data_IF_903880644111
#
_entry.id   IF_903880644111
#
_cell.length_a   1.000
_cell.length_b   1.000
_cell.length_c   1.000
_cell.angle_alpha   90.00
_cell.angle_beta   90.00
_cell.angle_gamma   90.00
#
_symmetry.space_group_name_H-M   'P 1'
#
loop_
_entity.id
_entity.type
_entity.pdbx_description
1 polymer ?
#
# COMPACT_ATOMS: atom_id res chain seq x y z
N UNK A 1 -20.13 35.62 -20.79
CA UNK A 1 -19.26 34.23 -21.62
C UNK A 1 -18.30 35.45 -20.66
N UNK A 2 -16.92 34.48 -19.90
CA UNK A 2 -16.23 34.65 -18.99
C UNK A 2 -17.01 34.43 -17.27
N UNK A 3 -16.43 33.44 -16.68
CA UNK A 3 -15.34 33.06 -15.80
C UNK A 3 -14.95 31.89 -15.83
N UNK A 4 -13.70 31.03 -15.90
CA UNK A 4 -12.91 30.21 -15.46
C UNK A 4 -12.64 30.92 -14.14
N UNK A 5 -13.32 29.69 -13.04
CA UNK A 5 -12.72 29.82 -11.54
C UNK A 5 -12.34 28.27 -11.18
N UNK A 6 -10.99 27.99 -10.78
CA UNK A 6 -10.49 26.98 -9.98
C UNK A 6 -10.56 27.36 -8.46
N UNK A 7 -10.57 26.50 -7.61
CA UNK A 7 -10.09 26.09 -6.37
C UNK A 7 -10.97 25.16 -5.72
N UNK A 8 -9.97 24.01 -5.62
CA UNK A 8 -9.26 23.63 -4.92
C UNK A 8 -9.76 23.59 -3.51
N UNK A 9 -9.81 22.54 -2.89
CA UNK A 9 -9.25 21.94 -1.11
C UNK A 9 -10.51 21.98 -0.30
N UNK A 10 -10.50 21.21 0.34
CA UNK A 10 -11.50 20.39 1.44
C UNK A 10 -13.14 20.32 1.26
N UNK A 11 -14.01 19.03 1.11
CA UNK A 11 -14.69 18.56 1.49
C UNK A 11 -14.60 17.41 2.64
N UNK A 12 -14.33 17.91 3.72
CA UNK A 12 -14.12 17.10 5.01
C UNK A 12 -15.49 18.14 5.55
N UNK A 13 -16.66 17.48 5.54
CA UNK A 13 -18.15 18.13 6.26
C UNK A 13 -18.65 17.13 6.88
N UNK A 14 -18.00 16.32 7.92
CA UNK A 14 -19.01 15.91 8.90
C UNK A 14 -19.70 17.06 9.75
N UNK A 15 -20.90 16.94 9.43
CA UNK A 15 -22.19 17.49 9.62
C UNK A 15 -22.29 17.01 11.30
N UNK A 16 -22.03 18.20 12.07
CA UNK A 16 -22.79 18.43 13.39
C UNK A 16 -24.54 18.60 13.09
N UNK A 17 -24.96 17.57 14.00
CA UNK A 17 -26.46 17.80 14.40
C UNK A 17 -26.27 19.19 15.61
N UNK A 18 -26.97 20.19 14.79
CA UNK A 18 -27.89 21.34 15.65
C UNK A 18 -29.01 21.11 15.65
N UNK A 19 -29.45 20.67 16.83
CA UNK A 19 -30.50 20.33 17.95
C UNK A 19 -30.67 22.00 18.43
N UNK A 20 -31.38 22.44 17.45
CA UNK A 20 -32.32 24.31 18.16
C UNK A 20 -33.01 23.82 19.50
N UNK A 21 -32.08 24.48 20.40
CA UNK A 21 -33.10 24.72 21.40
C UNK A 21 -33.00 26.65 22.11
N UNK A 22 -34.05 26.72 22.48
CA UNK A 22 -34.03 28.53 22.53
C UNK A 22 -33.63 28.78 24.17
N UNK A 23 -32.75 29.57 24.10
CA UNK A 23 -32.73 30.69 25.33
C UNK A 23 -32.03 30.09 26.62
N UNK A 24 -31.05 31.24 26.54
CA UNK A 24 -30.32 31.47 28.04
C UNK A 24 -29.02 31.23 28.62
N UNK A 25 -27.61 32.21 28.34
CA UNK A 25 -26.78 32.32 28.72
C UNK A 25 -26.01 31.41 29.71
N UNK A 26 -24.66 30.85 28.82
CA UNK A 26 -23.64 30.02 29.86
C UNK A 26 -22.64 29.76 28.95
N UNK A 27 -21.15 29.82 29.99
CA UNK A 27 -20.03 29.78 28.88
C UNK A 27 -20.41 28.42 28.20
N UNK A 28 -20.31 28.22 26.71
CA UNK A 28 -20.23 27.41 26.20
C UNK A 28 -18.67 26.08 26.90
N UNK A 29 -19.34 24.67 26.96
CA UNK A 29 -18.52 23.72 27.01
C UNK A 29 -17.04 23.96 26.48
N UNK A 30 -15.96 23.96 26.60
CA UNK A 30 -14.84 23.34 25.75
C UNK A 30 -14.92 22.42 25.21
N UNK A 31 -15.22 21.75 24.14
CA UNK A 31 -15.26 20.71 22.94
C UNK A 31 -14.28 19.59 23.36
N UNK A 32 -13.70 20.05 24.54
CA UNK A 32 -12.89 18.47 24.94
C UNK A 32 -13.52 17.49 25.71
N UNK A 33 -14.82 17.80 26.05
CA UNK A 33 -15.08 16.99 26.63
C UNK A 33 -16.56 15.74 26.38
N UNK A 34 -16.25 15.68 25.07
CA UNK A 34 -17.30 14.59 24.61
C UNK A 34 -16.70 12.97 23.69
N UNK A 35 -15.13 13.60 23.04
CA UNK A 35 -14.48 12.18 22.81
C UNK A 35 -14.20 10.98 23.71
N UNK A 36 -14.13 11.72 25.01
CA UNK A 36 -14.29 10.32 26.64
C UNK A 36 -15.31 9.89 26.53
N UNK A 37 -16.33 10.19 26.24
CA UNK A 37 -17.92 9.05 26.38
C UNK A 37 -18.33 8.37 25.25
N UNK A 38 -17.62 8.54 24.47
CA UNK A 38 -17.95 7.85 23.22
C UNK A 38 -17.62 6.41 23.51
N UNK A 39 -18.51 5.91 23.14
CA UNK A 39 -18.22 4.10 22.55
C UNK A 39 -17.66 4.04 21.80
N UNK A 40 -16.49 2.88 21.49
CA UNK A 40 -15.69 2.82 20.20
C UNK A 40 -16.34 1.44 19.76
N UNK A 41 -17.07 1.08 19.07
CA UNK A 41 -17.19 -0.09 18.29
C UNK A 41 -16.22 -0.93 17.43
N UNK A 42 -16.08 -2.12 18.10
CA UNK A 42 -15.39 -3.00 16.85
C UNK A 42 -16.45 -4.24 16.60
N UNK A 43 -16.42 -4.13 15.11
CA UNK A 43 -17.31 -4.80 14.44
C UNK A 43 -17.13 -6.53 14.34
N UNK A 44 -15.38 -6.86 14.53
CA UNK A 44 -14.85 -7.95 14.25
C UNK A 44 -14.94 -8.16 15.88
N UNK A 45 -15.45 -9.53 16.13
CA UNK A 45 -15.58 -9.74 17.96
C UNK A 45 -14.33 -10.01 18.02
N UNK A 46 -13.68 -11.07 17.42
CA UNK A 46 -12.43 -11.49 17.20
C UNK A 46 -11.05 -10.57 17.88
N UNK A 47 -11.66 -9.65 16.86
CA UNK A 47 -10.75 -7.92 17.30
C UNK A 47 -10.92 -7.47 18.71
N UNK A 48 -12.56 -7.15 18.99
CA UNK A 48 -12.71 -6.85 20.21
C UNK A 48 -12.26 -7.39 21.32
N UNK A 49 -12.80 -8.77 21.50
CA UNK A 49 -12.05 -9.95 22.18
C UNK A 49 -10.56 -9.95 22.65
N UNK A 50 -9.23 -9.67 21.39
CA UNK A 50 -8.33 -8.89 21.75
C UNK A 50 -7.64 -8.31 22.14
N UNK A 51 -8.50 -6.70 21.95
CA UNK A 51 -8.64 -5.36 22.62
C UNK A 51 -9.25 -5.47 24.19
N UNK A 52 -9.98 -6.61 24.96
CA UNK A 52 -10.64 -6.79 25.59
C UNK A 52 -9.49 -7.54 26.66
N UNK A 53 -9.12 -8.36 26.24
CA UNK A 53 -7.89 -8.80 26.74
C UNK A 53 -6.88 -8.01 27.21
N UNK A 54 -6.27 -7.31 26.23
CA UNK A 54 -5.35 -6.32 26.67
C UNK A 54 -5.92 -5.36 27.83
N UNK A 55 -7.36 -4.67 27.98
CA UNK A 55 -7.60 -3.74 28.80
C UNK A 55 -8.37 -3.88 30.05
N UNK A 56 -8.15 -5.55 30.01
CA UNK A 56 -8.57 -5.80 30.95
C UNK A 56 -10.11 -5.82 31.51
N UNK A 57 -10.74 -6.05 30.43
CA UNK A 57 -12.42 -5.19 30.50
C UNK A 57 -13.03 -6.35 29.74
N UNK A 58 -13.73 -7.39 30.65
CA UNK A 58 -14.54 -8.31 29.74
C UNK A 58 -15.49 -8.06 28.73
N UNK A 59 -16.48 -7.09 29.62
CA UNK A 59 -17.76 -6.68 29.19
C UNK A 59 -17.92 -5.14 29.36
N UNK A 60 -19.26 -4.57 28.57
CA UNK A 60 -19.65 -3.49 28.73
C UNK A 60 -18.62 -2.60 27.39
N UNK A 61 -19.09 -1.04 27.28
CA UNK A 61 -18.80 -0.11 26.02
C UNK A 61 -17.10 0.17 26.40
N UNK A 62 -16.12 -0.08 25.29
CA UNK A 62 -15.29 0.27 25.32
C UNK A 62 -14.61 1.92 25.24
N UNK A 63 -14.08 2.95 25.69
CA UNK A 63 -14.25 4.20 25.51
C UNK A 63 -12.80 4.46 25.23
N UNK A 64 -12.92 5.61 24.51
CA UNK A 64 -11.09 6.12 23.98
C UNK A 64 -10.33 6.34 25.19
N UNK A 65 -10.62 6.04 26.12
CA UNK A 65 -9.84 6.79 27.36
C UNK A 65 -8.60 5.32 28.25
N UNK A 66 -9.45 4.26 27.43
CA UNK A 66 -9.47 2.70 27.78
C UNK A 66 -8.29 2.65 26.93
N UNK A 67 -8.54 2.90 25.73
CA UNK A 67 -7.15 2.87 24.53
C UNK A 67 -6.21 3.97 24.89
N UNK A 68 -5.82 4.86 25.58
CA UNK A 68 -4.69 5.53 25.78
C UNK A 68 -3.80 4.76 26.15
N UNK A 69 -3.82 3.33 27.08
CA UNK A 69 -2.87 2.91 27.52
C UNK A 69 -2.57 2.03 26.76
N UNK A 70 -3.14 1.59 25.57
CA UNK A 70 -2.57 0.44 24.87
C UNK A 70 -1.19 0.53 23.83
N UNK A 71 -0.35 0.07 24.15
CA UNK A 71 0.83 0.16 23.62
C UNK A 71 0.88 -1.49 22.53
N UNK A 72 0.37 -2.50 22.95
CA UNK A 72 1.33 -3.49 22.21
C UNK A 72 -0.29 -3.91 22.04
N UNK A 73 -0.65 -4.73 20.85
CA UNK A 73 -1.47 -5.62 20.71
C UNK A 73 -0.88 -6.41 19.73
N UNK A 74 -1.60 -8.04 20.30
CA UNK A 74 -1.53 -9.31 19.85
C UNK A 74 -2.93 -9.96 19.52
N UNK A 75 -2.93 -9.92 17.96
CA UNK A 75 -4.60 -10.78 17.56
C UNK A 75 -3.93 -11.57 16.62
N UNK A 76 -3.02 -12.33 16.06
CA UNK A 76 -2.43 -13.34 15.50
C UNK A 76 -3.35 -14.38 15.73
N UNK A 77 -3.52 -15.39 14.33
CA UNK A 77 -4.57 -16.92 14.46
C UNK A 77 -5.70 -16.35 15.08
N UNK A 78 -6.37 -15.09 15.13
CA UNK A 78 -7.88 -15.62 15.71
C UNK A 78 -9.07 -15.03 14.61
N UNK A 79 -8.65 -15.15 13.27
CA UNK A 79 -9.72 -14.89 12.21
C UNK A 79 -10.19 -13.45 12.45
N UNK A 80 -9.59 -12.37 12.40
CA UNK A 80 -9.60 -11.33 12.22
C UNK A 80 -9.79 -10.73 10.64
N UNK A 81 -11.20 -10.28 10.26
CA UNK A 81 -11.50 -9.48 8.97
C UNK A 81 -11.49 -8.35 8.97
N UNK A 82 -11.98 -7.52 10.18
CA UNK A 82 -11.90 -5.84 9.81
C UNK A 82 -11.72 -5.31 11.42
N UNK A 83 -10.46 -4.44 10.91
CA UNK A 83 -10.12 -3.36 11.77
C UNK A 83 -10.83 -2.35 11.92
N UNK A 84 -12.10 -1.96 11.93
CA UNK A 84 -12.45 -0.78 12.26
C UNK A 84 -12.25 -1.09 13.32
N UNK A 85 -12.46 0.26 14.28
CA UNK A 85 -12.10 0.41 15.68
C UNK A 85 -11.03 0.77 16.13
N UNK A 86 -9.55 0.36 15.20
CA UNK A 86 -8.40 0.38 15.50
C UNK A 86 -7.87 1.94 15.35
N UNK A 87 -8.32 2.48 14.66
CA UNK A 87 -7.87 4.19 14.24
C UNK A 87 -8.03 4.82 15.28
N UNK A 88 -8.68 4.41 16.55
CA UNK A 88 -8.36 5.31 17.73
C UNK A 88 -7.76 4.46 18.61
N UNK A 89 -6.77 3.38 18.42
CA UNK A 89 -6.01 3.18 19.43
C UNK A 89 -4.48 3.83 19.46
N UNK A 90 -4.00 5.37 18.77
CA UNK A 90 -3.55 6.33 18.43
C UNK A 90 -2.29 6.01 19.10
N UNK A 91 -2.04 5.37 20.63
CA UNK A 91 -0.58 4.71 21.60
C UNK A 91 -0.32 3.73 20.80
N UNK A 92 -0.64 2.96 20.38
CA UNK A 92 0.02 1.67 19.89
C UNK A 92 1.56 1.45 19.21
N UNK A 93 2.17 0.89 19.34
CA UNK A 93 3.63 0.86 18.51
C UNK A 93 3.74 -0.55 17.86
N UNK A 94 3.60 -1.43 18.83
CA UNK A 94 3.32 -2.93 18.37
C UNK A 94 2.52 -3.41 18.31
N UNK A 95 2.01 -3.91 16.54
CA UNK A 95 0.85 -4.88 16.27
C UNK A 95 1.35 -6.09 15.02
N UNK A 96 0.28 -7.15 16.06
CA UNK A 96 0.43 -8.08 15.59
C UNK A 96 -0.63 -9.08 14.91
N UNK A 97 -0.72 -9.25 13.72
CA UNK A 97 -2.23 -9.17 13.32
C UNK A 97 -1.86 -10.33 12.37
N UNK A 98 -0.79 -11.39 12.35
CA UNK A 98 -0.40 -12.51 11.54
C UNK A 98 -1.48 -13.59 11.53
N UNK A 99 -1.38 -14.14 10.12
CA UNK A 99 -2.17 -15.43 10.63
C UNK A 99 -4.00 -14.90 10.12
N UNK A 100 -4.23 -14.24 9.59
CA UNK A 100 -6.04 -13.59 9.22
C UNK A 100 -6.43 -13.84 8.51
N UNK A 101 -7.45 -13.03 7.89
CA UNK A 101 -8.23 -12.92 6.89
C UNK A 101 -8.33 -11.40 6.88
N UNK A 102 -7.78 -10.66 7.01
CA UNK A 102 -7.76 -9.14 6.45
C UNK A 102 -7.45 -8.80 5.28
N UNK A 103 -7.97 -7.82 4.70
CA UNK A 103 -7.92 -6.93 3.31
C UNK A 103 -8.07 -6.12 3.26
N UNK A 104 -8.91 -5.03 4.12
CA UNK A 104 -8.70 -3.57 4.05
C UNK A 104 -7.41 -3.03 5.56
N UNK A 105 -6.81 -2.32 4.95
CA UNK A 105 -5.82 -2.06 6.49
C UNK A 105 -6.09 -0.37 6.81
N UNK A 106 -6.98 -0.07 5.86
CA UNK A 106 -7.78 1.55 6.11
C UNK A 106 -7.74 1.77 7.38
N UNK A 107 -7.81 1.33 8.77
CA UNK A 107 -7.76 1.34 9.71
C UNK A 107 -6.18 1.97 10.57
N UNK A 108 -5.47 1.82 9.39
CA UNK A 108 -4.00 1.68 10.54
C UNK A 108 -3.44 3.13 10.06
N UNK A 109 -4.33 3.75 9.37
CA UNK A 109 -3.70 5.25 8.26
C UNK A 109 -3.48 5.84 9.99
N UNK A 110 -3.79 6.26 10.87
CA UNK A 110 -4.07 7.05 12.00
C UNK A 110 -2.73 6.57 12.94
N UNK A 111 -2.46 5.51 12.83
CA UNK A 111 -1.31 4.44 13.99
C UNK A 111 0.31 5.13 13.41
N UNK A 112 0.37 6.42 13.37
CA UNK A 112 1.71 7.09 13.26
C UNK A 112 2.92 6.94 14.35
N UNK A 113 2.57 6.24 15.54
CA UNK A 113 3.27 5.44 16.60
C UNK A 113 3.84 4.15 16.39
N UNK A 114 3.52 3.56 15.20
CA UNK A 114 3.78 2.34 15.11
C UNK A 114 4.84 1.64 14.48
N UNK A 115 6.02 1.08 15.13
CA UNK A 115 7.29 0.65 15.13
C UNK A 115 7.29 -0.58 14.67
N UNK A 116 6.77 -1.66 14.88
CA UNK A 116 6.68 -2.68 14.64
C UNK A 116 4.84 -3.31 14.31
N UNK A 117 4.88 -4.11 12.87
CA UNK A 117 3.57 -3.99 12.52
C UNK A 117 3.93 -5.66 11.74
N UNK A 118 3.32 -6.44 11.95
CA UNK A 118 2.87 -8.13 11.61
C UNK A 118 1.81 -8.06 10.91
N UNK A 119 1.81 -8.32 9.55
CA UNK A 119 0.20 -8.36 9.01
C UNK A 119 0.55 -9.92 8.09
N UNK A 120 1.70 -10.60 8.48
CA UNK A 120 2.11 -12.08 7.51
C UNK A 120 0.47 -12.72 7.58
N UNK A 121 0.38 -13.87 6.40
CA UNK A 121 -0.62 -14.30 6.22
C UNK A 121 -1.84 -13.70 6.49
N UNK A 122 -2.69 -12.62 5.62
CA UNK A 122 -3.00 -12.02 5.13
C UNK A 122 -3.61 -12.03 3.91
N UNK A 123 -4.84 -11.18 3.63
CA UNK A 123 -4.82 -10.97 1.85
C UNK A 123 -4.87 -9.50 1.57
N UNK A 124 -3.71 -8.71 2.47
CA UNK A 124 -3.49 -7.06 2.21
C UNK A 124 -3.04 -7.33 0.38
N UNK A 125 -3.68 -6.16 -0.31
CA UNK A 125 -3.06 -5.97 -1.67
C UNK A 125 -2.82 -4.47 -1.79
N UNK A 126 -3.67 -3.83 -0.95
CA UNK A 126 -3.81 -2.47 -0.90
C UNK A 126 -2.69 -1.88 0.01
N UNK A 127 -1.55 -1.30 0.49
CA UNK A 127 -0.60 -0.79 1.23
C UNK A 127 -0.57 0.46 1.07
N UNK A 128 -1.08 1.11 0.30
CA UNK A 128 -1.20 2.69 0.36
C UNK A 128 -1.16 3.53 1.86
N UNK A 129 -2.14 2.64 3.12
CA UNK A 129 -2.56 3.03 4.70
C UNK A 129 -0.94 3.15 5.29
N UNK A 130 -0.59 2.46 4.89
CA UNK A 130 1.58 2.75 5.73
C UNK A 130 2.04 3.45 5.16
N UNK A 131 1.85 4.45 4.07
CA UNK A 131 2.73 5.48 3.88
C UNK A 131 2.86 6.28 4.17
N UNK A 132 1.91 6.96 5.52
CA UNK A 132 1.97 7.64 6.90
C UNK A 132 3.22 7.32 7.96
N UNK A 133 2.96 5.82 7.96
CA UNK A 133 3.87 5.19 9.29
C UNK A 133 5.25 5.30 9.22
N UNK A 134 5.79 6.29 9.00
CA UNK A 134 7.27 6.78 8.86
C UNK A 134 8.19 6.23 10.38
N UNK A 135 7.55 5.76 11.33
CA UNK A 135 8.23 5.65 12.41
C UNK A 135 8.32 4.01 12.50
N UNK A 136 7.89 3.11 11.22
CA UNK A 136 8.01 1.68 11.25
C UNK A 136 9.45 1.39 11.25
N UNK A 137 10.10 0.75 12.10
CA UNK A 137 11.48 -0.16 11.96
C UNK A 137 10.98 -1.24 11.22
N UNK A 138 10.02 -2.21 11.76
CA UNK A 138 9.95 -3.46 11.44
C UNK A 138 8.79 -3.58 10.98
N UNK A 139 8.41 -4.33 9.49
CA UNK A 139 7.32 -4.21 8.78
C UNK A 139 7.30 -6.00 8.19
N UNK A 140 6.45 -6.88 8.65
CA UNK A 140 6.08 -8.39 8.05
C UNK A 140 4.81 -8.17 7.23
N UNK A 141 5.25 -8.72 6.06
CA UNK A 141 4.02 -8.43 5.09
C UNK A 141 3.96 -9.50 3.83
N UNK A 142 4.48 -10.56 4.75
CA UNK A 142 4.68 -11.88 3.68
C UNK A 142 3.67 -12.58 3.76
N UNK A 143 3.31 -13.57 3.04
CA UNK A 143 2.12 -14.02 2.33
C UNK A 143 0.97 -13.26 2.44
N UNK A 144 0.69 -12.49 1.55
CA UNK A 144 -0.17 -11.30 0.80
C UNK A 144 -0.28 -11.31 -0.41
N UNK A 145 -1.11 -10.55 -0.91
CA UNK A 145 -1.30 -10.08 -2.38
C UNK A 145 -1.04 -8.60 -3.00
N UNK A 146 0.03 -8.51 -2.79
CA UNK A 146 0.61 -6.92 -3.01
C UNK A 146 1.61 -6.92 -4.23
N UNK A 147 1.36 -6.25 -4.88
CA UNK A 147 2.21 -5.68 -6.37
C UNK A 147 2.69 -4.54 -6.39
N UNK A 148 2.22 -3.25 -5.33
CA UNK A 148 2.85 -2.15 -5.61
C UNK A 148 3.19 -1.46 -4.33
N UNK A 149 4.68 -1.70 -4.14
CA UNK A 149 5.51 -1.55 -3.46
C UNK A 149 5.69 0.24 -3.14
N UNK A 150 5.21 1.15 -4.02
CA UNK A 150 5.03 2.58 -4.15
C UNK A 150 5.11 2.83 -2.78
N UNK A 151 4.41 2.53 -1.98
CA UNK A 151 3.95 3.45 -0.67
C UNK A 151 4.73 3.29 0.60
N UNK A 152 5.99 2.22 0.12
CA UNK A 152 6.89 2.07 1.25
C UNK A 152 8.04 3.10 0.78
N UNK A 153 8.05 3.59 -0.09
CA UNK A 153 8.92 4.65 -0.11
C UNK A 153 9.36 6.08 0.65
N UNK A 154 8.18 5.85 1.65
CA UNK A 154 8.51 6.96 2.67
C UNK A 154 9.19 6.34 3.78
N UNK A 155 8.66 4.88 4.68
CA UNK A 155 9.49 4.38 5.49
C UNK A 155 11.00 4.72 5.78
N UNK A 156 11.54 5.42 5.97
CA UNK A 156 13.12 5.25 5.78
C UNK A 156 13.70 5.10 7.09
N UNK A 157 13.07 4.66 8.06
CA UNK A 157 13.07 4.24 9.22
C UNK A 157 13.21 2.44 9.53
N UNK A 158 13.11 2.17 8.12
CA UNK A 158 12.54 0.41 8.29
C UNK A 158 13.89 -0.16 8.01
N UNK A 159 14.19 -1.18 9.01
CA UNK A 159 15.39 -1.61 9.61
C UNK A 159 14.94 -3.28 8.85
N UNK A 160 13.69 -3.68 9.22
CA UNK A 160 13.40 -5.06 8.56
C UNK A 160 12.23 -4.76 7.80
N UNK A 161 12.07 -5.49 6.57
CA UNK A 161 11.26 -5.91 5.54
C UNK A 161 11.08 -7.18 4.84
N UNK A 162 9.84 -7.91 5.14
CA UNK A 162 9.55 -9.29 5.05
C UNK A 162 8.54 -9.26 3.66
N UNK A 163 8.57 -9.63 2.26
CA UNK A 163 7.56 -9.12 1.26
C UNK A 163 7.69 -10.31 0.79
N UNK A 164 8.13 -11.50 1.16
CA UNK A 164 8.02 -13.26 0.33
C UNK A 164 6.87 -13.55 0.15
N UNK A 165 6.81 -14.20 -0.72
CA UNK A 165 5.39 -14.42 -1.21
C UNK A 165 3.94 -13.51 -1.10
N UNK A 166 4.48 -12.45 -2.13
CA UNK A 166 3.59 -11.21 -2.76
C UNK A 166 3.36 -11.56 -4.18
N UNK A 167 2.94 -10.53 -4.91
CA UNK A 167 2.59 -10.58 -6.63
C UNK A 167 3.26 -9.62 -7.07
N UNK A 168 4.77 -9.56 -6.36
CA UNK A 168 5.82 -8.16 -6.70
C UNK A 168 6.28 -8.57 -8.09
N UNK A 169 6.06 -8.12 -8.74
CA UNK A 169 7.00 -8.20 -10.64
C UNK A 169 7.55 -7.22 -10.67
N UNK A 170 8.68 -7.53 -10.42
CA UNK A 170 9.99 -6.80 -11.17
C UNK A 170 9.54 -6.47 -12.56
N UNK A 171 9.41 -5.03 -13.23
CA UNK A 171 9.32 -4.44 -13.71
C UNK A 171 9.84 -4.82 -15.38
N UNK A 172 10.37 -6.19 -15.44
CA UNK A 172 10.77 -6.33 -16.60
C UNK A 172 9.96 -7.36 -17.66
N UNK A 173 9.28 -6.32 -18.19
CA UNK A 173 8.44 -7.20 -18.91
C UNK A 173 8.61 -6.16 -20.07
N UNK A 174 9.41 -7.24 -21.16
CA UNK A 174 9.72 -7.50 -22.73
C UNK A 174 10.34 -6.21 -23.48
N UNK A 175 11.81 -6.52 -23.26
CA UNK A 175 12.62 -6.48 -24.17
C UNK A 175 11.95 -7.19 -25.41
N UNK A 176 11.40 -7.14 -26.77
CA UNK A 176 11.19 -8.05 -27.06
C UNK A 176 12.45 -8.32 -28.35
N UNK A 177 12.51 -9.35 -27.97
CA UNK A 177 13.76 -9.90 -28.87
C UNK A 177 12.86 -10.53 -29.65
N UNK A 178 12.87 -9.93 -30.83
CA UNK A 178 12.06 -10.15 -32.12
C UNK A 178 13.08 -11.07 -32.63
N UNK A 179 12.64 -12.16 -32.10
CA UNK A 179 13.69 -13.36 -33.14
C UNK A 179 13.41 -13.04 -34.45
N UNK A 180 15.01 -13.65 -35.05
CA UNK A 180 14.77 -13.30 -36.87
C UNK A 180 13.42 -13.33 -37.59
N UNK A 181 13.01 -12.76 -38.03
CA UNK A 181 12.26 -12.49 -39.91
C UNK A 181 13.27 -13.48 -40.55
N UNK A 182 12.96 -14.74 -40.99
CA UNK A 182 13.63 -14.97 -42.30
C UNK A 182 13.58 -14.85 -43.37
N UNK A 183 14.53 -13.60 -44.13
CA UNK A 183 14.44 -12.78 -45.60
C UNK A 183 14.34 -14.00 -46.58
N UNK A 184 12.61 -14.68 -46.36
CA UNK A 184 12.36 -15.12 -47.68
C UNK A 184 11.81 -14.41 -48.50
N UNK A 185 12.26 -14.56 -50.13
CA UNK A 185 12.29 -14.38 -51.36
C UNK A 185 10.92 -13.18 -52.04
N UNK A 186 10.83 -11.82 -52.20
CA UNK A 186 10.08 -11.68 -53.32
C UNK A 186 10.96 -10.85 -53.99
N UNK A 187 11.59 -10.95 -55.15
CA UNK A 187 12.31 -10.71 -56.55
C UNK A 187 10.40 -10.27 -57.20
N UNK A 188 10.72 -9.44 -57.49
CA UNK A 188 9.75 -8.81 -58.57
C UNK A 188 10.24 -7.47 -59.08
N UNK A 189 11.18 -7.03 -59.91
CA UNK A 189 11.44 -6.30 -61.27
C UNK A 189 11.41 -4.87 -60.83
N UNK A 190 12.80 -4.62 -61.09
CA UNK A 190 12.49 -2.90 -61.78
C UNK A 190 14.10 -3.43 -62.48
N UNK A 191 13.76 -3.00 -63.76
CA UNK A 191 14.90 -3.32 -65.19
C UNK A 191 16.24 -2.37 -64.75
N UNK A 192 16.91 -2.59 -64.66
CA UNK A 192 18.04 -1.39 -65.20
C UNK A 192 19.31 -1.96 -65.97
N UNK A 193 19.33 -2.53 -67.15
CA UNK A 193 20.50 -2.80 -68.15
C UNK A 193 21.66 -2.90 -67.46
N UNK A 194 22.49 -3.83 -68.05
CA UNK A 194 23.86 -3.85 -68.23
C UNK A 194 24.32 -3.55 -69.31
N UNK A 195 25.76 -2.78 -69.84
CA UNK A 195 26.47 -2.76 -70.88
C UNK A 195 27.67 -4.28 -70.46
N UNK A 196 28.25 -4.14 -71.43
CA UNK A 196 28.82 -5.61 -72.12
C UNK A 196 30.25 -5.97 -71.68
N UNK A 197 30.68 -7.27 -71.14
CA UNK A 197 32.36 -7.41 -70.93
C UNK A 197 32.78 -7.00 -71.73
N UNK A 198 34.31 -6.77 -71.33
CA UNK A 198 35.58 -6.31 -72.08
C UNK A 198 36.46 -7.10 -71.40
N UNK A 199 37.18 -8.12 -72.11
CA UNK A 199 38.43 -8.99 -71.54
C UNK A 199 39.99 -8.19 -71.29
N UNK A 200 40.47 -8.78 -70.48
CA UNK A 200 41.66 -9.01 -70.24
C UNK A 200 42.85 -9.12 -68.83
N UNK A 201 42.98 -10.99 -68.77
CA UNK A 201 43.98 -10.81 -69.30
C UNK A 201 44.83 -11.14 -67.79
N UNK A 202 45.99 -12.28 -67.30
CA UNK A 202 47.11 -12.69 -66.56
C UNK A 202 47.26 -11.57 -65.01
N UNK A 203 48.13 -12.56 -64.33
CA UNK A 203 48.32 -13.67 -64.32
C UNK A 203 49.33 -13.16 -62.94
N UNK A 204 49.83 -14.54 -62.17
CA UNK A 204 51.13 -14.96 -61.08
C UNK A 204 50.85 -14.97 -60.01
N UNK A 205 51.42 -16.58 -59.41
CA UNK A 205 51.78 -16.78 -58.51
C UNK A 205 52.47 -16.32 -57.78
N UNK A 206 52.88 -16.82 -56.18
CA UNK A 206 53.97 -17.20 -55.22
C UNK A 206 53.64 -15.75 -54.41
N UNK A 207 54.26 -15.79 -52.73
CA UNK A 207 54.81 -17.21 -52.24
C UNK A 207 54.65 -16.72 -50.59
N UNK A 208 54.07 -18.13 -50.15
CA UNK A 208 54.25 -18.32 -48.56
C UNK A 208 55.68 -18.26 -48.11
N UNK A 209 55.29 -17.67 -46.97
CA UNK A 209 57.27 -17.85 -46.18
C UNK A 209 57.38 -18.56 -45.32
N UNK A 210 57.96 -19.66 -45.63
CA UNK A 210 58.72 -20.43 -44.54
C UNK A 210 59.99 -20.76 -45.32
#
# INVERSE_FOLDING_TARGET
MVSKMGKALYLWLALVVIATCIGCGGGGPTDEGLTYKTAIAFPDSNLEAAIREVIGKPEGPIHASELEGLSFLTASRRGVTDLTGLEYCTNITHLSLAYNQISDISPLASLINLTWLDLAYNQVSNISPLASLTNLTVLHLSYNQISNLSPLAFLTNLTWLHLGENQISDGESDIGYADGEPISGKDNGRQHSSPPLGKLEEKYHGRAES
#
